data_IF_880773654164
#
_entry.id   IF_880773654164
#
_cell.length_a   1.000
_cell.length_b   1.000
_cell.length_c   1.000
_cell.angle_alpha   90.00
_cell.angle_beta   90.00
_cell.angle_gamma   90.00
#
_symmetry.space_group_name_H-M   'P 1'
#
loop_
_entity.id
_entity.type
_entity.pdbx_description
1 polymer ?
#
# COMPACT_ATOMS: atom_id res chain seq x y z
N UNK A 1 3.29 17.37 0.02
CA UNK A 1 2.61 18.22 0.72
C UNK A 1 2.50 17.97 1.87
N UNK A 2 1.64 18.71 3.07
CA UNK A 2 1.11 18.26 3.65
C UNK A 2 -0.54 17.61 4.07
N UNK A 3 -0.96 16.70 4.46
CA UNK A 3 -2.17 15.97 4.77
C UNK A 3 -2.88 15.99 6.53
N UNK A 4 -4.20 15.85 6.12
CA UNK A 4 -4.76 15.09 7.35
C UNK A 4 -4.66 13.74 6.60
N UNK A 5 -4.65 12.94 8.15
CA UNK A 5 -5.00 11.80 8.24
C UNK A 5 -5.68 11.29 8.52
N UNK A 6 -6.49 10.13 7.64
CA UNK A 6 -7.59 8.81 7.94
C UNK A 6 -6.80 7.46 8.50
N UNK A 7 -7.46 7.38 9.32
CA UNK A 7 -6.97 5.78 9.54
C UNK A 7 -8.30 5.02 8.49
N UNK A 8 -7.66 4.38 7.54
CA UNK A 8 -8.18 3.47 6.54
C UNK A 8 -7.66 2.24 6.36
N UNK A 9 -6.89 2.03 7.03
CA UNK A 9 -6.14 0.73 7.21
C UNK A 9 -5.32 -0.04 7.98
N UNK A 10 -5.55 -1.21 8.82
CA UNK A 10 -5.26 -1.89 9.44
C UNK A 10 -3.27 -2.59 9.24
N UNK A 11 -3.48 -2.91 7.65
CA UNK A 11 -1.85 -3.33 7.12
C UNK A 11 -0.87 -2.43 7.20
N UNK A 12 -0.13 -2.66 8.00
CA UNK A 12 1.58 -2.32 8.69
C UNK A 12 2.25 -1.77 7.69
N UNK A 13 1.85 -2.69 6.37
CA UNK A 13 3.30 -2.43 5.01
C UNK A 13 2.36 -1.30 4.39
N UNK A 14 1.22 -1.22 4.73
CA UNK A 14 0.55 0.29 3.70
C UNK A 14 0.35 1.96 4.47
N UNK A 15 0.26 1.37 6.11
CA UNK A 15 -0.06 2.68 7.15
C UNK A 15 1.05 2.62 8.06
N UNK A 16 2.09 1.77 7.98
CA UNK A 16 3.23 2.11 9.39
C UNK A 16 2.74 2.51 10.52
N UNK A 17 3.48 3.52 10.97
CA UNK A 17 2.78 3.87 12.41
C UNK A 17 1.42 4.29 12.16
N UNK A 18 0.47 4.81 11.60
CA UNK A 18 -1.23 4.92 11.40
C UNK A 18 -1.45 3.90 11.66
N UNK A 19 -1.42 2.37 11.44
CA UNK A 19 -1.77 1.13 11.25
C UNK A 19 -2.70 0.53 12.48
N UNK A 20 -2.47 1.38 13.51
CA UNK A 20 -2.79 0.77 15.28
C UNK A 20 -3.74 1.81 15.24
N UNK A 21 -4.44 2.91 14.58
CA UNK A 21 -5.52 3.65 14.53
C UNK A 21 -6.73 3.15 13.71
N UNK A 22 -6.31 1.83 13.42
CA UNK A 22 -7.25 0.95 12.63
C UNK A 22 -7.67 1.32 11.36
N UNK A 23 -9.32 1.16 10.71
CA UNK A 23 -9.82 1.28 9.47
C UNK A 23 -10.73 2.12 9.25
N UNK A 24 -11.62 2.37 10.26
CA UNK A 24 -12.75 2.94 10.25
C UNK A 24 -13.24 4.67 10.74
N UNK A 25 -12.28 5.26 9.83
CA UNK A 25 -12.03 6.77 10.13
C UNK A 25 -11.94 7.19 11.72
N UNK A 26 -11.85 6.40 12.77
CA UNK A 26 -12.08 6.81 14.01
C UNK A 26 -10.92 8.09 14.60
N UNK A 27 -11.16 9.13 15.31
CA UNK A 27 -10.10 10.06 15.50
C UNK A 27 -9.35 9.53 17.02
N UNK A 28 -8.31 9.70 16.80
CA UNK A 28 -7.22 9.81 18.57
C UNK A 28 -6.55 11.30 18.68
N UNK A 29 -7.74 12.20 18.43
CA UNK A 29 -7.50 13.40 18.51
C UNK A 29 -7.70 14.03 20.06
N UNK A 30 -6.62 15.36 20.50
CA UNK A 30 -7.32 15.84 21.74
C UNK A 30 -8.10 17.03 21.18
N UNK A 31 -8.69 17.26 20.44
CA UNK A 31 -9.25 18.13 19.96
C UNK A 31 -10.55 17.86 20.55
N UNK A 32 -11.16 19.25 21.51
CA UNK A 32 -12.49 19.11 22.23
C UNK A 32 -13.83 19.15 21.49
N UNK A 33 -13.83 19.22 20.09
CA UNK A 33 -15.13 19.41 19.15
C UNK A 33 -15.12 17.80 18.81
N UNK A 34 -14.30 17.24 18.88
CA UNK A 34 -14.48 15.35 18.04
C UNK A 34 -14.00 14.66 19.14
N UNK A 35 -13.00 14.64 19.92
CA UNK A 35 -12.48 13.64 21.17
C UNK A 35 -13.63 13.02 21.96
N UNK A 36 -14.57 13.46 22.27
CA UNK A 36 -15.86 13.00 23.16
C UNK A 36 -16.75 11.75 22.04
N UNK A 37 -16.84 12.29 20.96
CA UNK A 37 -17.85 12.27 19.69
C UNK A 37 -18.12 10.30 19.96
N UNK A 38 -18.91 9.17 20.05
CA UNK A 38 -19.09 8.13 20.25
C UNK A 38 -20.05 7.98 19.50
N UNK A 39 -19.70 6.53 18.60
CA UNK A 39 -20.16 6.39 17.49
C UNK A 39 -21.71 5.68 17.79
N UNK A 40 -23.17 6.57 17.49
CA UNK A 40 -24.18 6.10 18.03
C UNK A 40 -24.67 7.35 19.10
N UNK A 41 -23.64 7.78 19.38
CA UNK A 41 -23.96 9.09 20.16
C UNK A 41 -24.89 9.82 19.18
N UNK A 42 -26.02 10.16 19.36
CA UNK A 42 -26.74 10.80 18.56
C UNK A 42 -26.28 12.23 18.25
N UNK A 43 -25.80 12.78 17.03
CA UNK A 43 -25.96 14.23 16.36
C UNK A 43 -28.02 14.00 16.22
N UNK A 44 -28.92 14.86 15.85
CA UNK A 44 -29.39 15.30 16.35
C UNK A 44 -30.70 14.95 14.76
N UNK A 45 -30.57 13.58 14.31
CA UNK A 45 -31.01 12.59 12.64
C UNK A 45 -30.43 11.50 13.18
N UNK A 46 -30.04 10.66 13.66
CA UNK A 46 -29.52 9.19 13.59
C UNK A 46 -29.73 8.43 14.71
N UNK A 47 -30.80 7.39 13.78
CA UNK A 47 -30.94 6.11 14.58
C UNK A 47 -29.68 5.07 15.06
N UNK A 48 -30.33 4.55 16.44
CA UNK A 48 -29.58 3.91 17.26
C UNK A 48 -29.15 2.87 16.77
N UNK A 49 -28.03 2.09 16.06
CA UNK A 49 -27.94 1.01 15.30
C UNK A 49 -26.56 -0.19 16.99
N UNK A 50 -26.85 -1.28 16.45
CA UNK A 50 -26.45 -2.58 17.21
C UNK A 50 -24.91 -2.35 17.93
N UNK A 51 -24.33 -2.84 19.42
CA UNK A 51 -23.03 -3.05 19.53
C UNK A 51 -22.25 -2.95 18.68
N UNK A 52 -21.28 -2.07 18.24
CA UNK A 52 -20.00 -2.14 17.38
C UNK A 52 -18.86 -3.20 18.09
N UNK A 53 -18.10 -3.64 17.42
CA UNK A 53 -16.92 -4.38 18.35
C UNK A 53 -15.89 -3.33 18.71
N UNK A 54 -15.18 -3.15 19.67
CA UNK A 54 -14.20 -2.20 19.96
C UNK A 54 -13.44 -2.18 19.27
N UNK A 55 -12.66 -0.76 19.25
CA UNK A 55 -12.13 -0.29 18.71
C UNK A 55 -10.68 -0.14 19.35
N UNK A 56 -9.72 -0.61 18.59
CA UNK A 56 -8.12 -1.26 19.26
C UNK A 56 -7.87 -0.11 20.15
N UNK A 57 -8.10 1.01 20.59
CA UNK A 57 -7.31 1.75 21.06
C UNK A 57 -8.92 2.30 22.21
N UNK A 58 -9.43 1.44 23.09
CA UNK A 58 -10.47 2.20 23.75
C UNK A 58 -11.62 2.55 23.39
N UNK A 59 -12.96 3.26 23.70
CA UNK A 59 -14.11 3.06 23.46
C UNK A 59 -14.24 3.47 21.80
N UNK A 60 -15.31 2.90 20.72
CA UNK A 60 -15.72 3.41 19.47
C UNK A 60 -16.14 4.46 19.26
N UNK A 61 -15.15 5.34 18.61
CA UNK A 61 -15.45 7.10 18.18
C UNK A 61 -15.97 6.91 17.01
N UNK A 62 -16.78 7.97 17.27
CA UNK A 62 -17.92 8.27 15.52
C UNK A 62 -17.11 8.54 14.98
N UNK A 63 -17.31 7.37 13.46
CA UNK A 63 -16.33 7.44 12.09
C UNK A 63 -16.41 8.88 11.65
N UNK A 64 -15.63 8.57 10.36
CA UNK A 64 -15.38 9.91 9.17
C UNK A 64 -14.67 10.94 9.93
N UNK A 65 -13.66 10.80 10.93
CA UNK A 65 -13.12 11.86 11.50
C UNK A 65 -11.41 11.56 11.29
N UNK A 66 -10.60 12.15 11.18
CA UNK A 66 -9.00 12.27 10.74
C UNK A 66 -8.67 12.11 12.24
N UNK A 67 -7.81 11.25 12.35
CA UNK A 67 -7.02 10.29 13.55
C UNK A 67 -6.47 11.91 14.34
N UNK A 68 -6.00 12.36 13.85
CA UNK A 68 -5.40 14.28 14.42
C UNK A 68 -5.74 15.47 13.73
N UNK A 69 -6.27 15.99 13.94
CA UNK A 69 -7.04 17.72 13.22
C UNK A 69 -5.41 18.12 13.07
N UNK A 70 -4.65 17.87 12.66
CA UNK A 70 -2.82 18.14 12.22
C UNK A 70 -2.87 17.96 10.72
N UNK A 71 -1.73 18.75 10.33
CA UNK A 71 -1.30 18.53 8.94
C UNK A 71 0.36 18.23 8.88
N UNK A 72 0.35 17.00 8.34
CA UNK A 72 1.68 16.20 8.26
C UNK A 72 1.72 16.19 6.71
N UNK A 73 3.95 15.81 7.33
CA UNK A 73 3.99 15.16 5.63
C UNK A 73 4.06 13.44 5.81
N UNK A 74 4.11 12.98 7.26
CA UNK A 74 4.17 11.85 7.00
C UNK A 74 2.92 10.88 7.08
N UNK A 75 2.53 10.72 5.46
CA UNK A 75 1.51 10.23 4.80
C UNK A 75 1.63 8.94 4.14
N UNK A 76 0.73 7.80 4.86
CA UNK A 76 0.73 6.74 4.36
C UNK A 76 0.13 6.16 2.71
N UNK A 77 0.93 5.31 2.46
CA UNK A 77 0.06 4.88 1.36
C UNK A 77 -1.18 4.82 1.16
N UNK A 78 -1.83 4.22 2.69
CA UNK A 78 -3.62 4.11 2.41
C UNK A 78 -3.67 5.59 2.21
N UNK A 79 -3.55 6.22 2.34
CA UNK A 79 -4.42 8.05 2.44
C UNK A 79 -4.33 8.17 0.93
N UNK A 80 -3.39 8.09 0.35
CA UNK A 80 -3.25 7.96 -1.47
C UNK A 80 -3.86 7.22 -2.11
N UNK A 81 -4.12 5.92 -1.59
CA UNK A 81 -5.35 5.12 -1.89
C UNK A 81 -6.53 5.75 -2.15
N UNK A 82 -7.23 6.44 -0.75
CA UNK A 82 -8.52 6.54 -1.09
C UNK A 82 -8.46 7.39 -2.14
N UNK A 83 -7.41 8.65 -2.68
CA UNK A 83 -8.02 9.34 -3.68
C UNK A 83 -7.51 8.50 -5.37
N UNK A 84 -6.65 7.77 -5.29
CA UNK A 84 -5.33 7.62 -6.11
C UNK A 84 -5.95 6.11 -6.63
N UNK A 85 -6.57 5.45 -6.22
CA UNK A 85 -6.93 4.11 -6.59
C UNK A 85 -7.76 3.66 -8.16
N UNK A 86 -8.54 4.48 -8.79
CA UNK A 86 -9.07 4.45 -9.50
C UNK A 86 -8.65 5.97 -10.67
N UNK A 87 -7.63 6.03 -10.73
CA UNK A 87 -7.54 6.96 -12.06
C UNK A 87 -7.33 5.87 -13.41
N UNK A 88 -8.16 5.98 -14.18
CA UNK A 88 -8.07 5.42 -15.42
C UNK A 88 -6.86 5.07 -16.16
N UNK A 89 -5.72 5.88 -16.01
CA UNK A 89 -4.53 5.54 -16.12
C UNK A 89 -3.27 5.04 -15.73
N UNK A 90 -3.19 5.13 -14.10
CA UNK A 90 -2.98 4.43 -13.27
C UNK A 90 -3.61 3.55 -11.91
N UNK A 91 -3.43 2.36 -12.15
CA UNK A 91 -4.58 1.52 -10.83
C UNK A 91 -3.30 1.40 -10.18
N UNK A 92 -3.13 2.10 -8.82
CA UNK A 92 -2.30 2.30 -7.73
C UNK A 92 -2.45 0.81 -6.82
N UNK A 93 -3.17 0.26 -6.86
CA UNK A 93 -3.00 -0.66 -6.10
C UNK A 93 -2.15 -1.92 -6.35
N UNK A 94 -1.32 -1.87 -7.94
CA UNK A 94 -0.84 -2.78 -7.88
C UNK A 94 0.77 -2.79 -7.20
N UNK A 95 0.75 -1.51 -6.68
CA UNK A 95 1.73 -1.12 -5.68
C UNK A 95 1.84 -1.89 -4.39
N UNK A 96 1.02 -2.14 -4.21
CA UNK A 96 0.61 -3.17 -2.57
C UNK A 96 -0.12 -4.32 -3.01
N UNK A 97 0.32 -4.87 -4.57
CA UNK A 97 -0.09 -6.44 -4.63
C UNK A 97 -1.15 -6.78 -4.91
N UNK A 98 -2.47 -5.21 -5.02
CA UNK A 98 -3.58 -5.88 -4.92
C UNK A 98 -3.71 -5.25 -6.26
N UNK A 99 -5.39 -6.74 -6.77
CA UNK A 99 -6.11 -6.07 -8.42
C UNK A 99 -7.84 -5.95 -8.13
N UNK A 100 -8.23 -5.05 -8.88
CA UNK A 100 -10.14 -5.40 -8.50
C UNK A 100 -10.40 -6.82 -8.53
N UNK A 101 -11.07 -7.55 -7.80
CA UNK A 101 -11.75 -8.40 -7.51
C UNK A 101 -12.67 -9.44 -8.75
N UNK A 102 -12.20 -9.92 -9.13
CA UNK A 102 -12.77 -10.64 -10.40
C UNK A 102 -14.47 -11.35 -10.27
N UNK A 103 -15.14 -10.98 -8.94
CA UNK A 103 -15.95 -11.37 -9.14
C UNK A 103 -16.46 -12.66 -8.93
N UNK A 104 -15.25 -13.93 -8.91
CA UNK A 104 -15.75 -15.24 -9.02
C UNK A 104 -14.37 -15.73 -8.08
N UNK A 105 -13.25 -15.25 -7.80
CA UNK A 105 -12.19 -16.14 -6.48
C UNK A 105 -13.51 -16.17 -5.07
N UNK A 106 -13.21 -16.65 -4.52
CA UNK A 106 -14.39 -17.19 -3.63
C UNK A 106 -15.98 -16.53 -3.32
N UNK A 107 -16.36 -16.74 -4.70
CA UNK A 107 -17.78 -16.19 -5.05
C UNK A 107 -18.79 -16.24 -4.12
N UNK A 108 -19.15 -17.50 -3.63
CA UNK A 108 -20.00 -18.21 -2.49
C UNK A 108 -19.69 -17.15 -1.07
N UNK A 109 -18.88 -16.52 -1.09
CA UNK A 109 -18.51 -15.81 0.51
C UNK A 109 -18.90 -14.58 0.30
N UNK A 110 -18.93 -13.96 -1.06
CA UNK A 110 -19.75 -12.45 -0.81
C UNK A 110 -20.56 -12.28 -1.83
N UNK A 111 -21.18 -13.25 -2.74
CA UNK A 111 -22.19 -13.10 -3.14
C UNK A 111 -23.44 -13.53 -2.02
N UNK A 112 -24.61 -13.15 -2.02
CA UNK A 112 -25.98 -13.94 -1.20
C UNK A 112 -26.74 -15.37 -2.35
N UNK A 113 -27.14 -16.25 -1.65
CA UNK A 113 -27.36 -17.75 -1.41
C UNK A 113 -28.59 -17.67 -2.73
N UNK A 114 -29.69 -16.48 -2.35
CA UNK A 114 -30.30 -16.36 -3.28
C UNK A 114 -30.56 -14.58 -3.63
N UNK A 115 -30.71 -14.71 -5.69
CA UNK A 115 -30.78 -13.35 -5.83
C UNK A 115 -31.19 -12.20 -5.54
N UNK A 116 -30.39 -11.35 -5.14
CA UNK A 116 -31.36 -9.82 -4.88
C UNK A 116 -31.81 -9.18 -6.00
N UNK A 117 -32.83 -8.27 -5.91
CA UNK A 117 -33.99 -7.79 -6.85
C UNK A 117 -34.10 -6.42 -6.16
N UNK A 118 -33.25 -5.10 -5.82
CA UNK A 118 -33.45 -4.40 -5.20
C UNK A 118 -34.56 -2.81 -6.29
N UNK A 119 -34.82 -2.50 -5.63
CA UNK A 119 -35.80 -1.40 -5.88
C UNK A 119 -34.83 -0.01 -6.64
N UNK A 120 -35.41 0.49 -7.73
CA UNK A 120 -34.77 1.71 -8.06
C UNK A 120 -34.16 2.45 -7.17
N UNK A 121 -34.53 2.97 -5.87
CA UNK A 121 -33.97 3.47 -4.45
C UNK A 121 -32.88 2.84 -4.06
N UNK A 122 -33.19 1.84 -3.77
CA UNK A 122 -32.12 1.00 -3.26
C UNK A 122 -30.83 0.96 -4.19
N UNK A 123 -30.57 0.87 -5.11
CA UNK A 123 -30.01 0.72 -6.36
C UNK A 123 -29.04 1.77 -6.61
N UNK A 124 -30.45 3.35 -6.18
CA UNK A 124 -29.80 4.88 -6.25
C UNK A 124 -28.52 4.92 -4.75
N UNK A 125 -29.36 4.37 -4.07
CA UNK A 125 -28.56 4.53 -2.24
C UNK A 125 -27.26 3.51 -2.58
N UNK A 126 -27.22 2.30 -3.12
CA UNK A 126 -25.54 1.57 -3.12
C UNK A 126 -24.83 2.36 -4.29
N UNK A 127 -25.06 2.71 -5.09
CA UNK A 127 -24.60 3.53 -6.15
C UNK A 127 -23.93 4.71 -6.20
N UNK A 128 -24.72 5.74 -4.95
CA UNK A 128 -24.16 6.62 -4.73
C UNK A 128 -22.86 6.47 -3.75
N UNK A 129 -22.50 5.93 -3.00
CA UNK A 129 -21.25 5.32 -2.35
C UNK A 129 -20.46 4.26 -3.47
N UNK A 130 -21.19 3.72 -3.94
CA UNK A 130 -20.15 2.33 -4.51
C UNK A 130 -20.16 2.94 -6.40
N UNK A 131 -19.65 3.14 -7.35
CA UNK A 131 -19.99 3.70 -8.53
C UNK A 131 -19.94 1.65 -9.25
N UNK A 132 -19.90 0.59 -8.36
CA UNK A 132 -19.82 -0.54 -9.01
C UNK A 132 -21.24 -1.20 -9.52
N UNK A 133 -21.49 -1.64 -10.88
CA UNK A 133 -22.74 -1.76 -11.02
C UNK A 133 -23.21 -3.40 -9.86
N UNK A 134 -22.24 -4.12 -9.92
CA UNK A 134 -22.13 -5.51 -9.04
C UNK A 134 -22.57 -5.38 -7.65
N UNK A 135 -21.73 -4.42 -7.10
CA UNK A 135 -22.27 -3.84 -5.32
C UNK A 135 -24.23 -4.19 -5.44
N UNK A 136 -24.85 -3.22 -6.39
CA UNK A 136 -26.17 -3.57 -6.00
C UNK A 136 -26.71 -5.43 -5.93
N UNK A 137 -26.49 -5.99 -6.22
CA UNK A 137 -26.48 -7.20 -6.05
C UNK A 137 -25.74 -8.17 -4.86
N UNK A 138 -24.38 -7.65 -4.80
CA UNK A 138 -23.70 -8.42 -3.85
C UNK A 138 -24.13 -7.72 -2.31
N UNK A 139 -23.02 -9.07 -1.33
CA UNK A 139 -23.04 -8.78 -0.22
C UNK A 139 -22.14 -7.41 0.16
N UNK A 140 -21.75 -6.78 -0.03
CA UNK A 140 -21.14 -5.61 -0.12
C UNK A 140 -21.46 -4.78 -0.88
N UNK A 141 -22.94 -4.30 -1.29
CA UNK A 141 -24.25 -3.63 -1.30
C UNK A 141 -23.98 -3.13 0.42
N UNK A 142 -24.10 -3.87 1.76
CA UNK A 142 -23.98 -3.73 3.03
C UNK A 142 -22.40 -2.90 3.33
N UNK A 143 -22.76 -1.93 3.71
CA UNK A 143 -21.21 -1.28 4.36
C UNK A 143 -20.63 -2.16 5.19
N UNK A 144 -21.66 -2.51 6.20
CA UNK A 144 -21.09 -3.46 7.30
C UNK A 144 -20.31 -4.61 7.10
N UNK A 145 -20.97 -5.53 5.47
CA UNK A 145 -20.38 -6.08 5.42
C UNK A 145 -19.45 -6.06 4.92
N UNK A 146 -19.14 -5.16 4.19
CA UNK A 146 -18.08 -4.64 3.55
C UNK A 146 -16.69 -4.31 4.24
N UNK A 147 -17.07 -3.76 5.29
CA UNK A 147 -16.46 -3.22 5.94
C UNK A 147 -15.57 -4.05 6.84
N UNK A 148 -16.16 -5.68 7.00
CA UNK A 148 -15.39 -6.77 7.30
C UNK A 148 -15.07 -8.20 6.79
N UNK A 149 -15.14 -7.54 5.42
CA UNK A 149 -14.44 -8.37 4.54
C UNK A 149 -13.19 -9.34 4.95
N UNK A 150 -12.28 -8.34 4.85
CA UNK A 150 -11.17 -8.65 5.70
C UNK A 150 -11.15 -9.69 7.02
N UNK A 151 -11.89 -9.64 7.83
CA UNK A 151 -11.87 -10.31 8.96
C UNK A 151 -12.69 -12.11 9.11
N UNK A 152 -13.77 -11.69 8.19
CA UNK A 152 -14.90 -12.73 7.89
C UNK A 152 -14.76 -13.31 6.84
N UNK A 153 -14.11 -12.64 5.61
CA UNK A 153 -13.89 -13.62 4.57
C UNK A 153 -12.60 -14.12 4.27
N UNK A 154 -11.98 -13.31 4.84
CA UNK A 154 -10.26 -14.04 4.78
C UNK A 154 -10.07 -15.29 5.44
N UNK A 155 -10.54 -15.59 6.26
CA UNK A 155 -10.51 -17.11 7.51
C UNK A 155 -10.99 -17.80 6.48
N UNK A 156 -12.39 -17.87 5.60
CA UNK A 156 -12.71 -18.92 4.98
C UNK A 156 -12.43 -19.02 3.70
N UNK A 157 -11.82 -17.90 2.48
CA UNK A 157 -11.47 -17.80 1.50
C UNK A 157 -10.10 -18.90 1.44
N UNK A 158 -10.46 -19.71 0.00
CA UNK A 158 -9.43 -20.72 -0.21
C UNK A 158 -8.94 -20.13 -1.65
N UNK A 159 -9.56 -19.52 -2.23
CA UNK A 159 -8.59 -18.87 -3.73
C UNK A 159 -7.62 -18.03 -3.83
N UNK A 160 -8.19 -16.66 -2.79
CA UNK A 160 -7.87 -15.24 -2.41
C UNK A 160 -7.91 -14.93 -1.16
N UNK A 161 -7.16 -13.92 -1.04
CA UNK A 161 -7.44 -12.78 0.28
C UNK A 161 -7.82 -11.13 -0.29
N UNK A 162 -8.44 -11.12 0.21
CA UNK A 162 -9.31 -9.63 -0.23
C UNK A 162 -8.28 -8.48 1.33
N UNK A 163 -8.03 -7.31 0.38
CA UNK A 163 -7.25 -6.01 0.62
C UNK A 163 -8.37 -5.78 2.59
N UNK A 164 -7.84 -4.76 3.00
CA UNK A 164 -8.04 -4.21 4.31
C UNK A 164 -9.23 -3.08 4.28
N UNK A 165 -8.66 -2.63 3.22
CA UNK A 165 -8.74 -1.25 2.63
C UNK A 165 -10.06 -1.59 1.54
N UNK A 166 -11.45 -0.56 1.37
CA UNK A 166 -12.59 -0.73 0.37
C UNK A 166 -12.87 0.91 -0.22
N UNK A 167 -12.12 1.77 -0.34
CA UNK A 167 -12.24 2.62 -1.23
C UNK A 167 -13.02 2.65 -2.41
N UNK A 168 -13.91 3.32 -2.53
CA UNK A 168 -15.11 3.78 -3.64
C UNK A 168 -16.24 2.40 -3.17
N UNK A 169 -16.14 1.91 -2.40
CA UNK A 169 -16.66 0.45 -2.06
C UNK A 169 -16.39 -0.49 -2.44
N UNK A 170 -15.11 -0.89 -2.86
CA UNK A 170 -14.54 -2.05 -3.94
C UNK A 170 -13.87 -2.65 -2.93
N UNK A 171 -14.23 -4.07 -3.69
CA UNK A 171 -13.33 -5.20 -2.85
C UNK A 171 -11.92 -5.39 -4.01
N UNK A 172 -10.62 -5.63 -3.04
CA UNK A 172 -9.26 -5.66 -4.19
C UNK A 172 -8.83 -7.29 -3.25
N UNK A 173 -8.45 -7.76 -4.61
CA UNK A 173 -8.00 -8.91 -4.25
C UNK A 173 -6.73 -9.02 -4.16
N UNK A 174 -5.58 -10.13 -3.42
CA UNK A 174 -4.22 -10.08 -3.55
C UNK A 174 -3.83 -10.76 -4.64
N UNK A 175 -2.88 -10.21 -5.40
CA UNK A 175 -2.12 -11.62 -6.73
C UNK A 175 -1.20 -12.00 -6.06
N UNK A 176 -1.29 -13.34 -6.16
CA UNK A 176 -0.19 -14.12 -5.64
C UNK A 176 0.57 -14.94 -6.86
N UNK A 177 2.06 -14.97 -6.34
CA UNK A 177 2.93 -15.55 -7.08
C UNK A 177 2.76 -16.77 -7.66
N UNK A 178 2.56 -17.36 -9.20
CA UNK A 178 2.11 -18.39 -9.81
C UNK A 178 3.07 -18.83 -10.86
N UNK A 179 2.96 -20.44 -10.94
CA UNK A 179 3.41 -20.30 -12.42
C UNK A 179 2.64 -20.41 -13.06
N UNK A 180 3.13 -21.17 -15.32
CA UNK A 180 2.25 -20.57 -16.11
C UNK A 180 1.29 -21.97 -15.73
N UNK A 181 0.84 -22.93 -15.25
CA UNK A 181 -0.24 -24.08 -14.95
C UNK A 181 -1.25 -23.52 -13.82
N UNK A 182 -0.65 -22.12 -13.00
CA UNK A 182 -1.05 -21.32 -12.01
C UNK A 182 -1.30 -22.14 -10.79
N UNK A 183 -0.19 -22.51 -10.56
CA UNK A 183 -0.21 -23.25 -9.22
C UNK A 183 0.40 -22.66 -8.22
N UNK A 184 0.31 -21.96 -7.12
CA UNK A 184 0.49 -20.97 -5.88
C UNK A 184 2.56 -21.23 -5.90
N UNK A 185 3.29 -20.10 -5.82
CA UNK A 185 4.23 -20.80 -5.77
C UNK A 185 5.39 -19.78 -4.48
N UNK A 186 6.21 -20.31 -3.65
CA UNK A 186 6.39 -19.96 -2.78
C UNK A 186 8.00 -19.20 -3.20
N UNK A 187 8.83 -18.45 -2.21
CA UNK A 187 9.78 -17.58 -2.54
C UNK A 187 11.18 -17.94 -3.10
N UNK A 188 11.06 -19.78 -2.55
CA UNK A 188 12.12 -20.59 -3.76
C UNK A 188 11.79 -20.71 -5.43
N UNK A 189 10.31 -20.40 -5.03
CA UNK A 189 9.83 -21.24 -6.57
C UNK A 189 8.97 -22.60 -6.66
N UNK A 190 8.99 -22.88 -5.42
CA UNK A 190 8.36 -24.44 -5.30
C UNK A 190 6.51 -24.36 -5.52
N UNK A 191 6.35 -25.08 -5.76
CA UNK A 191 4.78 -25.56 -5.56
C UNK A 191 4.09 -25.96 -4.24
N UNK A 192 3.25 -24.29 -3.64
CA UNK A 192 2.68 -24.29 -2.28
C UNK A 192 1.01 -25.05 -3.16
N UNK A 193 0.46 -25.70 -2.02
CA UNK A 193 -0.46 -27.01 -2.32
C UNK A 193 -1.32 -26.58 -2.28
N UNK A 194 -2.69 -26.29 -2.88
CA UNK A 194 -3.65 -25.49 -2.89
C UNK A 194 -4.61 -25.98 -1.38
N UNK A 195 -4.16 -27.05 -0.73
CA UNK A 195 -5.09 -27.30 0.75
C UNK A 195 -3.92 -26.79 2.08
N UNK A 196 -2.71 -26.61 1.76
CA UNK A 196 -2.17 -26.25 2.35
C UNK A 196 -2.96 -24.92 3.72
N UNK A 197 -2.90 -25.60 4.82
CA UNK A 197 -3.42 -24.47 5.70
C UNK A 197 -3.03 -23.63 5.99
N UNK A 198 -1.21 -23.29 5.81
CA UNK A 198 -0.51 -22.54 5.91
C UNK A 198 -0.34 -21.72 4.64
N UNK A 199 -1.01 -21.37 3.55
CA UNK A 199 -0.68 -20.74 2.07
C UNK A 199 -0.76 -19.85 2.16
N UNK A 200 -1.83 -18.71 2.76
CA UNK A 200 -1.84 -17.53 2.58
C UNK A 200 -2.04 -16.92 4.07
N UNK A 201 -1.24 -17.75 5.38
CA UNK A 201 -1.15 -17.05 6.69
C UNK A 201 -0.44 -18.30 7.37
N UNK A 202 1.25 -18.30 7.52
CA UNK A 202 1.72 -18.82 8.33
C UNK A 202 1.39 -18.76 10.28
N UNK A 203 1.84 -19.69 10.62
CA UNK A 203 0.98 -20.60 11.99
C UNK A 203 1.94 -19.42 12.57
N UNK A 204 1.31 -19.10 13.39
CA UNK A 204 2.34 -17.78 14.76
C UNK A 204 2.15 -16.33 13.74
N UNK A 205 1.96 -16.17 12.88
CA UNK A 205 1.56 -14.47 11.90
C UNK A 205 0.62 -13.81 12.61
N UNK A 206 1.18 -12.98 12.92
CA UNK A 206 -0.60 -11.78 13.50
C UNK A 206 -1.07 -11.76 12.66
N UNK A 207 -2.34 -10.73 12.60
CA UNK A 207 -3.73 -10.31 11.89
C UNK A 207 -2.54 -10.36 10.77
N UNK A 208 -1.73 -8.90 10.50
CA UNK A 208 -0.81 -9.13 8.96
C UNK A 208 0.91 -9.39 9.99
N UNK A 209 1.27 -9.39 8.50
CA UNK A 209 2.88 -9.82 8.40
C UNK A 209 3.52 -8.14 9.17
N UNK A 210 4.52 -8.77 9.51
CA UNK A 210 5.59 -7.36 10.10
C UNK A 210 6.00 -6.84 9.01
N UNK A 211 6.95 -5.35 8.93
CA UNK A 211 7.25 -5.53 7.48
C UNK A 211 8.93 -6.09 7.07
N UNK A 212 8.60 -6.49 5.74
CA UNK A 212 9.38 -6.90 5.08
C UNK A 212 9.43 -9.01 5.08
N UNK A 213 8.45 -9.16 5.36
CA UNK A 213 7.78 -10.24 5.96
C UNK A 213 6.51 -10.77 5.15
N UNK A 214 6.49 -11.88 4.44
CA UNK A 214 5.18 -12.23 3.92
C UNK A 214 4.22 -12.87 4.98
N UNK A 215 3.06 -12.78 4.38
CA UNK A 215 1.79 -13.57 5.52
C UNK A 215 1.73 -14.88 5.60
N UNK A 216 1.72 -15.50 4.38
CA UNK A 216 1.75 -17.12 3.95
C UNK A 216 2.65 -17.64 3.63
N UNK A 217 2.53 -19.14 2.92
CA UNK A 217 3.61 -19.36 2.22
C UNK A 217 3.23 -18.96 0.44
N UNK A 218 2.67 -19.20 0.12
CA UNK A 218 2.36 -18.24 -1.10
C UNK A 218 2.71 -16.97 -1.23
N UNK A 219 3.31 -16.16 -1.90
CA UNK A 219 4.47 -15.09 -1.92
C UNK A 219 3.23 -14.10 -2.53
N UNK A 220 2.85 -13.12 -1.49
CA UNK A 220 1.79 -12.06 -2.18
C UNK A 220 2.87 -10.80 -2.84
N UNK A 221 2.30 -10.88 -4.24
CA UNK A 221 3.35 -10.01 -5.23
C UNK A 221 3.29 -8.12 -4.88
N UNK A 222 3.32 -7.80 -3.90
CA UNK A 222 3.28 -6.66 -3.77
C UNK A 222 4.91 -5.90 -4.08
N UNK A 223 5.17 -5.02 -4.50
CA UNK A 223 6.45 -4.12 -5.06
C UNK A 223 7.45 -4.40 -4.07
N UNK A 224 8.59 -4.63 -4.36
CA UNK A 224 9.18 -4.64 -3.12
C UNK A 224 9.64 -3.60 -2.25
N UNK A 225 9.29 -2.25 -2.44
CA UNK A 225 9.55 -1.02 -1.60
C UNK A 225 8.41 -1.00 -0.81
N UNK A 226 7.21 -1.58 -1.14
CA UNK A 226 5.96 -1.53 -0.44
C UNK A 226 6.20 -2.60 0.56
N UNK A 227 6.65 -4.01 0.49
CA UNK A 227 7.45 -4.96 1.30
C UNK A 227 7.96 -4.04 2.68
N UNK A 228 8.72 -3.54 1.92
CA UNK A 228 9.59 -3.50 3.08
C UNK A 228 9.21 -1.89 3.83
N UNK A 229 7.88 -1.75 3.64
CA UNK A 229 7.21 -0.94 4.13
C UNK A 229 7.70 0.95 3.47
N UNK A 230 8.25 1.24 2.31
CA UNK A 230 8.19 2.21 1.70
C UNK A 230 7.11 2.74 1.19
N UNK A 231 6.39 4.07 1.39
CA UNK A 231 5.38 4.66 1.74
C UNK A 231 5.71 5.45 0.05
N UNK A 232 4.47 5.78 -0.41
CA UNK A 232 4.46 7.30 -1.92
C UNK A 232 5.44 8.07 -1.34
N UNK A 233 4.91 8.27 -0.65
CA UNK A 233 5.70 9.80 0.36
C UNK A 233 7.32 10.06 -0.01
N UNK A 234 7.55 8.60 0.55
CA UNK A 234 9.13 8.74 0.31
C UNK A 234 9.82 8.63 -0.81
N UNK A 235 8.91 8.62 -1.74
CA UNK A 235 9.43 8.26 -3.71
C UNK A 235 8.72 9.80 -4.07
N UNK A 236 7.75 9.98 -3.66
CA UNK A 236 7.11 11.52 -4.36
C UNK A 236 7.08 12.34 -3.20
N UNK A 237 8.05 13.35 -4.05
CA UNK A 237 8.36 14.85 -3.41
C UNK A 237 7.18 16.04 -3.29
N UNK A 238 7.67 17.38 -3.51
CA UNK A 238 6.67 18.35 -3.06
C UNK A 238 6.00 18.80 -4.49
N UNK A 239 7.00 18.39 -5.64
CA UNK A 239 6.29 18.66 -6.97
C UNK A 239 5.58 17.66 -7.14
N UNK A 240 5.75 16.33 -7.07
CA UNK A 240 4.74 15.20 -7.41
C UNK A 240 3.50 15.79 -6.76
N UNK A 241 3.57 15.93 -5.11
CA UNK A 241 2.29 16.48 -4.67
C UNK A 241 1.86 17.64 -5.14
N UNK A 242 1.96 18.66 -5.29
CA UNK A 242 1.64 20.00 -5.56
C UNK A 242 1.56 20.31 -7.32
N UNK A 243 2.07 19.51 -8.11
CA UNK A 243 2.21 19.84 -9.35
C UNK A 243 3.45 21.23 -9.54
N UNK A 244 4.01 21.15 -10.74
CA UNK A 244 4.64 22.33 -11.37
C UNK A 244 3.88 23.42 -12.08
N UNK A 245 2.59 23.41 -11.87
CA UNK A 245 1.96 24.52 -12.73
C UNK A 245 1.51 24.09 -14.10
N UNK A 246 1.75 22.73 -14.93
CA UNK A 246 1.80 21.98 -16.37
C UNK A 246 0.88 21.22 -16.14
N UNK A 247 -0.27 20.89 -17.30
CA UNK A 247 -1.03 20.56 -17.38
C UNK A 247 0.07 19.04 -17.89
N UNK A 248 -0.26 17.74 -18.10
CA UNK A 248 0.61 15.95 -18.30
C UNK A 248 -0.84 15.81 -19.27
N UNK A 249 -0.33 15.17 -20.51
CA UNK A 249 -1.61 14.74 -21.63
C UNK A 249 -1.39 13.20 -21.01
N UNK A 250 -0.41 12.69 -20.51
CA UNK A 250 -1.21 11.35 -19.68
C UNK A 250 0.17 11.42 -18.11
N UNK A 251 -0.58 10.22 -17.49
CA UNK A 251 0.23 10.50 -15.70
C UNK A 251 1.37 10.44 -15.57
N UNK A 252 2.14 9.43 -16.11
CA UNK A 252 3.65 9.38 -16.47
C UNK A 252 4.45 10.35 -16.40
N UNK A 253 4.19 11.57 -17.52
CA UNK A 253 4.80 12.86 -17.38
C UNK A 253 4.77 13.23 -16.29
N UNK A 254 3.86 13.13 -15.31
CA UNK A 254 3.54 14.31 -14.05
C UNK A 254 5.18 13.83 -12.67
N UNK A 255 5.98 12.66 -13.07
CA UNK A 255 6.08 12.32 -12.52
C UNK A 255 7.97 12.95 -12.05
N UNK A 256 8.60 13.45 -10.98
CA UNK A 256 9.63 13.99 -11.45
C UNK A 256 10.88 12.86 -11.07
N UNK A 257 10.79 11.87 -10.10
CA UNK A 257 11.65 11.07 -9.93
C UNK A 257 11.89 9.90 -10.84
N UNK A 258 13.18 9.22 -11.10
CA UNK A 258 13.35 8.10 -11.57
C UNK A 258 14.00 7.38 -10.98
N UNK A 259 14.14 5.96 -11.33
CA UNK A 259 14.63 4.78 -10.51
C UNK A 259 16.55 5.26 -10.62
N UNK A 260 16.59 5.67 -11.40
CA UNK A 260 18.46 5.69 -11.41
C UNK A 260 18.86 7.08 -10.65
N UNK A 261 17.54 7.70 -10.19
CA UNK A 261 18.13 8.81 -9.24
C UNK A 261 18.47 8.48 -7.24
N UNK A 262 17.61 7.38 -7.08
CA UNK A 262 18.38 6.62 -6.17
C UNK A 262 19.21 5.63 -6.51
N UNK A 263 18.75 4.84 -7.46
CA UNK A 263 19.35 3.41 -7.76
C UNK A 263 20.88 3.61 -8.41
N UNK A 264 21.15 4.89 -9.30
CA UNK A 264 22.27 5.15 -10.23
C UNK A 264 22.09 3.82 -11.71
N UNK A 265 23.37 3.43 -12.04
CA UNK A 265 23.56 2.97 -13.57
C UNK A 265 23.89 2.12 -13.40
N UNK A 266 24.67 0.97 -14.43
CA UNK A 266 25.66 -0.53 -14.21
C UNK A 266 26.78 0.66 -13.87
N UNK A 267 27.12 1.83 -14.73
CA UNK A 267 28.55 2.23 -14.47
C UNK A 267 28.60 3.57 -13.40
N UNK A 268 27.50 3.99 -13.12
CA UNK A 268 27.64 4.95 -11.89
C UNK A 268 26.68 4.98 -10.84
N UNK A 269 27.00 5.72 -9.66
CA UNK A 269 26.16 5.62 -8.43
C UNK A 269 25.44 6.89 -8.45
N UNK A 270 24.42 7.11 -7.95
CA UNK A 270 23.11 8.28 -8.49
C UNK A 270 23.80 9.25 -8.14
N UNK A 271 23.31 10.47 -8.66
CA UNK A 271 23.58 11.92 -8.01
C UNK A 271 22.73 12.18 -7.46
N UNK A 272 21.46 11.72 -7.14
CA UNK A 272 20.22 12.38 -6.14
C UNK A 272 19.91 13.44 -6.98
N UNK A 273 20.02 13.57 -8.23
CA UNK A 273 19.09 14.64 -8.95
C UNK A 273 17.99 13.56 -9.31
N UNK A 274 16.77 14.29 -9.22
CA UNK A 274 15.35 13.80 -9.81
C UNK A 274 15.67 14.11 -11.21
N UNK A 275 14.96 12.88 -12.42
CA UNK A 275 15.86 13.07 -13.70
C UNK A 275 14.90 12.62 -14.58
N UNK A 276 13.78 12.17 -14.25
CA UNK A 276 12.29 11.64 -15.44
C UNK A 276 11.26 12.85 -15.27
N UNK A 277 10.26 12.76 -16.61
CA UNK A 277 9.84 13.72 -17.08
C UNK A 277 9.35 14.96 -17.15
N UNK A 278 9.11 15.02 -15.68
CA UNK A 278 7.99 16.30 -15.15
C UNK A 278 9.69 17.03 -14.20
N UNK A 279 10.68 16.22 -14.08
CA UNK A 279 11.86 16.89 -13.54
C UNK A 279 12.45 18.10 -14.44
N UNK A 280 12.60 19.68 -13.22
CA UNK A 280 12.73 20.56 -13.87
C UNK A 280 14.50 20.44 -14.66
N UNK A 281 14.98 21.68 -14.96
CA UNK A 281 15.72 21.46 -15.19
C UNK A 281 16.90 21.39 -14.13
N UNK A 282 18.21 20.75 -14.99
CA UNK A 282 19.09 20.27 -13.14
C UNK A 282 18.71 19.89 -11.80
N UNK A 283 16.85 19.18 -12.14
CA UNK A 283 16.60 18.28 -11.15
C UNK A 283 16.29 19.12 -9.62
N UNK A 284 15.42 18.42 -9.16
CA UNK A 284 15.70 18.27 -7.39
C UNK A 284 16.19 17.66 -6.84
N UNK A 285 17.48 18.37 -6.08
CA UNK A 285 18.52 18.01 -5.58
C UNK A 285 18.06 17.18 -4.32
N UNK A 286 17.90 15.53 -4.39
CA UNK A 286 17.34 14.75 -2.64
C UNK A 286 18.38 15.02 -1.69
N UNK A 287 19.75 15.39 -1.91
CA UNK A 287 20.63 15.27 -1.24
C UNK A 287 20.31 16.41 0.04
N UNK A 288 19.31 17.20 -0.22
CA UNK A 288 18.74 18.49 0.91
C UNK A 288 17.62 18.03 1.71
N UNK A 289 16.91 16.98 1.10
CA UNK A 289 15.98 16.68 1.76
C UNK A 289 16.13 16.73 3.06
N UNK A 290 15.60 17.09 4.56
CA UNK A 290 15.31 16.39 5.73
C UNK A 290 13.86 15.84 5.99
N UNK A 291 14.18 15.09 6.95
CA UNK A 291 12.52 14.63 7.72
C UNK A 291 12.28 15.09 9.02
N UNK A 292 11.39 15.26 9.23
CA UNK A 292 10.58 16.18 10.52
C UNK A 292 11.19 16.11 11.77
N UNK A 293 12.05 15.08 11.74
CA UNK A 293 13.55 15.01 13.22
C UNK A 293 14.53 15.67 12.74
N UNK A 294 14.74 16.29 11.61
CA UNK A 294 15.63 17.10 10.93
C UNK A 294 16.60 16.27 10.30
N UNK A 295 16.80 14.27 10.24
CA UNK A 295 17.91 14.25 9.79
C UNK A 295 17.56 13.88 8.30
N UNK A 296 19.21 13.39 7.75
CA UNK A 296 19.00 13.44 5.93
C UNK A 296 18.02 12.39 5.56
N UNK A 297 17.36 12.99 4.77
CA UNK A 297 16.07 11.48 3.96
C UNK A 297 17.13 10.87 3.31
N UNK A 298 18.38 10.88 2.40
CA UNK A 298 19.28 10.27 1.87
C UNK A 298 20.25 10.86 2.19
N UNK A 299 21.32 9.88 2.67
CA UNK A 299 22.49 9.96 3.05
C UNK A 299 23.71 8.87 2.55
N UNK A 300 24.64 9.33 2.13
CA UNK A 300 25.77 8.60 1.78
C UNK A 300 26.72 8.15 2.81
N UNK A 301 27.29 6.69 3.01
CA UNK A 301 27.86 6.08 4.31
C UNK A 301 28.56 4.92 3.59
N UNK A 302 29.24 4.80 5.04
CA UNK A 302 30.18 3.10 4.06
C UNK A 302 29.97 2.54 5.03
N UNK A 303 29.14 1.33 4.72
CA UNK A 303 28.98 -0.25 4.83
C UNK A 303 30.16 -0.83 6.35
N UNK A 304 29.82 -2.45 6.22
CA UNK A 304 30.33 -2.77 7.08
C UNK A 304 31.56 -3.73 6.45
N UNK A 305 31.27 -4.00 4.80
CA UNK A 305 32.15 -4.18 4.11
C UNK A 305 33.72 -2.78 3.79
N UNK A 306 33.48 -1.65 4.16
CA UNK A 306 33.85 -0.77 3.72
C UNK A 306 33.76 0.13 1.94
N UNK A 307 32.35 -0.39 1.73
CA UNK A 307 32.06 -0.18 0.17
C UNK A 307 30.63 1.04 0.56
N UNK A 308 30.69 1.92 -0.23
CA UNK A 308 29.79 3.25 -0.15
C UNK A 308 28.63 2.66 -0.20
N UNK A 309 27.75 2.56 1.09
CA UNK A 309 26.26 2.74 0.69
C UNK A 309 25.51 4.40 1.01
N UNK A 310 24.29 4.20 0.12
CA UNK A 310 23.32 5.19 0.30
C UNK A 310 22.30 4.69 1.51
N UNK A 311 21.63 5.39 2.50
CA UNK A 311 20.72 5.44 2.84
C UNK A 311 19.49 6.16 2.94
N UNK A 312 18.29 5.68 2.89
CA UNK A 312 17.26 6.39 2.41
C UNK A 312 16.43 5.99 3.84
N UNK A 313 15.98 7.26 4.61
CA UNK A 313 15.08 7.01 5.74
C UNK A 313 13.76 7.56 5.29
N UNK A 314 12.66 6.68 5.51
CA UNK A 314 11.46 6.55 5.64
C UNK A 314 10.48 8.36 6.40
N UNK A 315 9.88 8.74 5.66
CA UNK A 315 9.50 10.10 6.06
C UNK A 315 8.34 9.92 6.95
N UNK A 316 7.67 8.73 6.93
CA UNK A 316 6.71 8.04 7.35
C UNK A 316 6.91 7.73 9.16
N UNK A 317 7.70 6.81 9.08
CA UNK A 317 8.98 5.98 10.22
C UNK A 317 9.59 6.84 10.50
N UNK A 318 9.92 7.07 11.89
CA UNK A 318 11.52 7.62 11.90
C UNK A 318 12.23 6.45 12.23
N UNK A 319 11.76 5.43 12.86
CA UNK A 319 12.68 4.39 12.97
C UNK A 319 13.27 3.31 11.83
N UNK A 320 12.21 3.68 10.74
CA UNK A 320 12.86 2.71 9.02
C UNK A 320 13.47 3.64 8.34
N UNK A 321 14.47 2.87 8.13
CA UNK A 321 15.64 2.98 6.92
C UNK A 321 16.02 1.86 6.16
N UNK A 322 16.49 2.67 5.15
CA UNK A 322 17.21 1.50 4.36
C UNK A 322 18.29 1.74 3.64
N UNK A 323 18.86 0.73 3.28
CA UNK A 323 19.85 0.64 2.51
C UNK A 323 19.58 0.28 0.83
N UNK A 324 19.77 1.50 0.22
CA UNK A 324 19.56 1.04 -1.38
C UNK A 324 20.32 0.72 -2.02
N UNK A 325 19.65 -0.61 -3.08
CA UNK A 325 20.35 -0.95 -3.82
C UNK A 325 21.02 -0.52 -5.09
N UNK A 326 21.77 -0.74 -4.91
CA UNK A 326 22.72 0.62 -5.77
C UNK A 326 23.10 -0.42 -7.33
N UNK A 327 22.87 -0.10 -8.27
CA UNK A 327 22.75 -1.42 -9.59
C UNK A 327 24.25 -0.95 -9.68
N UNK A 328 25.15 -0.50 -9.77
CA UNK A 328 26.60 -0.46 -9.98
C UNK A 328 27.13 -1.80 -8.98
N UNK A 329 26.91 -1.81 -7.97
CA UNK A 329 27.27 -2.67 -6.75
C UNK A 329 27.23 -4.41 -7.23
N UNK A 330 25.29 -4.37 -8.06
CA UNK A 330 24.86 -5.14 -7.95
C UNK A 330 25.36 -6.13 -9.58
N UNK A 331 26.64 -5.17 -9.80
CA UNK A 331 27.05 -6.00 -11.57
C UNK A 331 28.70 -5.80 -11.24
N UNK A 332 28.72 -5.17 -10.46
CA UNK A 332 30.56 -5.34 -10.57
C UNK A 332 30.74 -6.72 -9.22
N UNK A 333 31.59 -7.32 -10.18
CA UNK A 333 32.52 -9.03 -9.41
C UNK A 333 33.08 -8.52 -8.43
N UNK A 334 33.78 -7.64 -7.80
CA UNK A 334 34.35 -6.75 -6.71
C UNK A 334 33.83 -6.71 -5.98
N UNK A 335 32.32 -6.30 -5.59
CA UNK A 335 31.64 -5.76 -4.44
C UNK A 335 30.86 -6.81 -3.56
N UNK A 336 30.50 -6.78 -2.62
CA UNK A 336 30.59 -7.61 -1.58
C UNK A 336 28.51 -8.15 -1.91
N UNK A 337 28.40 -6.66 -2.69
CA UNK A 337 26.92 -6.89 -2.97
C UNK A 337 26.62 -7.49 -4.49
N UNK A 338 27.41 -8.09 -5.03
CA UNK A 338 27.37 -8.64 -6.59
C UNK A 338 26.14 -10.00 -6.57
N UNK A 339 25.32 -9.54 -7.63
CA UNK A 339 24.60 -10.75 -7.89
C UNK A 339 24.44 -10.85 -9.29
N UNK A 340 24.62 -12.47 -9.85
CA UNK A 340 25.02 -12.74 -10.86
C UNK A 340 23.73 -13.06 -12.04
N UNK A 341 22.39 -13.27 -11.15
CA UNK A 341 21.25 -12.89 -11.79
C UNK A 341 20.95 -11.32 -12.11
N UNK A 342 21.23 -10.16 -11.54
CA UNK A 342 21.08 -9.07 -11.71
C UNK A 342 21.95 -8.42 -12.71
N UNK A 343 23.72 -8.92 -12.65
CA UNK A 343 24.02 -8.47 -13.60
C UNK A 343 23.94 -9.15 -15.38
N UNK A 344 23.39 -10.55 -15.44
CA UNK A 344 23.10 -11.23 -16.46
C UNK A 344 21.89 -10.03 -16.88
N UNK A 345 21.07 -9.84 -16.25
CA UNK A 345 19.81 -9.03 -16.92
C UNK A 345 19.75 -7.55 -17.02
N UNK A 346 21.01 -6.91 -16.28
CA UNK A 346 21.43 -5.61 -16.55
C UNK A 346 22.38 -5.29 -17.75
N UNK A 347 23.43 -6.28 -17.85
CA UNK A 347 24.23 -6.29 -18.71
C UNK A 347 24.10 -6.82 -19.90
N UNK A 348 22.74 -7.30 -20.35
CA UNK A 348 22.57 -8.36 -21.28
C UNK A 348 24.16 -9.34 -21.70
N UNK A 349 24.76 -9.72 -21.20
CA UNK A 349 25.66 -10.59 -21.23
C UNK A 349 25.36 -12.09 -22.49
N UNK A 350 26.35 -12.67 -23.01
CA UNK A 350 26.13 -13.34 -23.93
C UNK A 350 25.98 -14.55 -23.59
N UNK A 351 26.60 -14.91 -22.42
CA UNK A 351 27.17 -16.27 -22.19
C UNK A 351 25.93 -17.06 -20.80
N UNK A 352 25.72 -18.26 -21.82
CA UNK A 352 24.71 -18.84 -21.08
C UNK A 352 25.07 -20.12 -20.12
N UNK A 353 26.29 -19.88 -19.48
CA UNK A 353 26.85 -20.60 -18.50
C UNK A 353 26.38 -20.00 -17.39
N UNK A 354 25.72 -18.52 -16.86
CA UNK A 354 25.37 -18.50 -15.29
C UNK A 354 24.01 -18.56 -15.45
#
# INVERSE_FOLDING_TARGET
GCHVIYANDREPKHSLIWAKFGRDGQTATVDPTIADKLEGGGDAHGKKGDAVPAHPIGATKEKGHPIQHAFTRAIPTAQCMNCHMHQPNIFLNSYLGYTMWDYESDAPLMWPEKQRYPTSKERFEILDRNPEAAAVHGKWGDVEFLRRVYDDVNPQAKDTQFADYHGHGWNFRAVYKRDRAGNLLDADGNIVKSDDPEKFKKTGTGEFANIGEQKGKAVHMMDIHAEKGMQCADCHFAQDSHGNGLIYGEVANAVEIGCKDCHGTADAFPNLLTSNVAARPGGTNLALLRNGDGQRRFEWTTDANGERALIQRSIVDPKLEWRVSLVKESVDRGSAHFNAKAARAKLMGRDPLI
#
